data_IF_714777243051
#
_entry.id   IF_714777243051
#
_cell.length_a   1.000
_cell.length_b   1.000
_cell.length_c   1.000
_cell.angle_alpha   90.00
_cell.angle_beta   90.00
_cell.angle_gamma   90.00
#
_symmetry.space_group_name_H-M   'P 1'
#
loop_
_entity.id
_entity.type
_entity.pdbx_description
1 polymer ?
#
# COMPACT_ATOMS: atom_id res chain seq x y z
N UNK A 1 -58.63 42.52 -11.28
CA UNK A 1 -57.60 41.68 -11.59
C UNK A 1 -56.91 41.58 -10.47
N UNK A 2 -57.19 40.42 -9.63
CA UNK A 2 -56.74 39.93 -8.84
C UNK A 2 -55.30 39.22 -8.80
N UNK A 3 -54.63 39.85 -8.12
CA UNK A 3 -52.83 39.32 -7.52
C UNK A 3 -53.40 38.16 -6.91
N UNK A 4 -52.06 36.78 -7.87
CA UNK A 4 -51.72 35.66 -7.08
C UNK A 4 -50.96 35.66 -6.64
N UNK A 5 -49.72 35.16 -5.63
CA UNK A 5 -49.06 35.81 -4.69
C UNK A 5 -48.10 33.87 -5.68
N UNK A 6 -46.80 34.06 -6.15
CA UNK A 6 -46.50 33.08 -6.65
C UNK A 6 -45.37 32.58 -5.09
N UNK A 7 -46.15 31.37 -4.39
CA UNK A 7 -45.00 30.77 -3.60
C UNK A 7 -44.05 29.88 -3.67
N UNK A 8 -42.36 30.85 -3.30
CA UNK A 8 -41.00 30.34 -3.78
C UNK A 8 -41.34 29.13 -2.95
N UNK A 9 -41.38 27.75 -2.99
CA UNK A 9 -40.85 26.85 -2.45
C UNK A 9 -39.06 26.57 -2.12
N UNK A 10 -38.72 27.15 -0.98
CA UNK A 10 -37.35 26.92 -0.96
C UNK A 10 -37.03 25.12 -0.29
N UNK A 11 -36.41 24.61 -1.69
CA UNK A 11 -35.81 22.89 -1.15
C UNK A 11 -34.87 23.10 -0.16
N UNK A 12 -34.65 23.07 1.15
CA UNK A 12 -33.43 23.06 1.44
C UNK A 12 -33.12 21.27 1.65
N UNK A 13 -32.44 21.03 0.19
CA UNK A 13 -32.11 19.22 -0.18
C UNK A 13 -30.60 19.84 1.17
N UNK A 14 -31.21 18.82 2.29
CA UNK A 14 -30.96 18.30 3.45
C UNK A 14 -29.19 17.44 2.58
N UNK A 15 -28.02 17.63 2.41
CA UNK A 15 -27.44 16.75 1.76
C UNK A 15 -27.17 15.42 2.57
N UNK A 16 -26.82 14.32 2.39
CA UNK A 16 -26.94 13.57 3.22
C UNK A 16 -25.79 13.50 3.80
N UNK A 17 -25.72 13.58 5.48
CA UNK A 17 -24.32 13.86 6.49
C UNK A 17 -23.54 12.38 5.82
N UNK A 18 -22.25 12.87 5.31
CA UNK A 18 -21.76 11.71 4.58
C UNK A 18 -21.31 11.23 5.96
N UNK A 19 -22.02 10.03 6.15
CA UNK A 19 -21.79 9.07 7.13
C UNK A 19 -20.04 9.09 7.45
N UNK A 20 -19.31 10.02 8.08
CA UNK A 20 -17.66 9.76 8.75
C UNK A 20 -17.32 8.30 8.83
N UNK A 21 -16.62 6.79 8.17
CA UNK A 21 -16.29 5.59 8.31
C UNK A 21 -16.07 5.87 9.75
N UNK A 22 -16.77 5.28 10.64
CA UNK A 22 -16.58 4.55 11.87
C UNK A 22 -15.28 3.95 11.59
N UNK A 23 -13.95 4.17 12.62
CA UNK A 23 -13.16 3.49 12.15
C UNK A 23 -12.83 2.48 13.83
N UNK A 24 -13.71 2.33 14.10
CA UNK A 24 -13.22 1.37 15.67
C UNK A 24 -11.61 0.59 15.79
N UNK A 25 -11.28 1.72 16.38
CA UNK A 25 -9.49 1.69 17.07
C UNK A 25 -8.52 0.60 15.74
N UNK A 26 -8.67 1.36 14.31
CA UNK A 26 -7.59 0.63 13.65
C UNK A 26 -6.45 0.24 14.18
N UNK A 27 -5.93 1.29 15.43
CA UNK A 27 -4.58 0.59 15.55
C UNK A 27 -4.50 -1.32 16.40
N UNK A 28 -5.78 -1.53 16.53
CA UNK A 28 -6.25 -2.54 17.27
C UNK A 28 -6.03 -3.96 16.23
N UNK A 29 -6.56 -3.72 14.95
CA UNK A 29 -6.91 -4.36 13.65
C UNK A 29 -5.38 -4.53 12.94
N UNK A 30 -4.76 -3.52 13.15
CA UNK A 30 -3.21 -3.54 12.41
C UNK A 30 -2.23 -4.58 12.89
N UNK A 31 -2.05 -5.16 14.03
CA UNK A 31 -1.44 -6.48 13.98
C UNK A 31 -1.81 -7.91 13.75
N UNK A 32 -3.33 -8.06 13.47
CA UNK A 32 -3.31 -9.15 12.85
C UNK A 32 -3.71 -8.79 11.30
N UNK A 33 -3.47 -7.80 10.62
CA UNK A 33 -3.28 -7.51 9.67
C UNK A 33 -2.02 -8.17 8.90
N UNK A 34 -1.24 -7.19 9.60
CA UNK A 34 0.39 -7.83 9.35
C UNK A 34 0.93 -8.99 9.50
N UNK A 35 0.17 -9.99 10.57
CA UNK A 35 0.09 -11.75 10.89
C UNK A 35 -0.46 -12.14 9.45
N UNK A 36 -1.53 -11.85 9.20
CA UNK A 36 -2.02 -11.78 8.04
C UNK A 36 -1.29 -12.06 6.83
N UNK A 37 -0.37 -10.96 6.61
CA UNK A 37 0.07 -10.61 5.25
C UNK A 37 1.32 -11.20 5.20
N UNK A 38 2.22 -11.48 6.40
CA UNK A 38 3.83 -12.44 6.75
C UNK A 38 2.82 -13.75 6.88
N UNK A 39 1.55 -14.16 6.83
CA UNK A 39 1.31 -15.36 6.89
C UNK A 39 1.11 -16.18 5.26
N UNK A 40 0.50 -15.00 4.69
CA UNK A 40 0.70 -15.47 3.08
C UNK A 40 1.64 -15.34 2.23
N UNK A 41 2.52 -14.45 2.78
CA UNK A 41 3.81 -14.32 1.79
C UNK A 41 4.85 -15.64 2.53
N UNK A 42 4.75 -16.09 3.95
CA UNK A 42 5.16 -17.08 3.84
C UNK A 42 4.87 -18.34 2.66
N UNK A 43 3.79 -18.58 2.35
CA UNK A 43 3.44 -19.57 1.10
C UNK A 43 4.55 -19.72 0.18
N UNK A 44 5.02 -18.38 0.10
CA UNK A 44 5.48 -18.03 -1.44
C UNK A 44 7.18 -17.92 -1.22
N UNK A 45 7.59 -17.59 0.23
CA UNK A 45 8.74 -16.86 0.51
C UNK A 45 10.31 -17.02 -0.11
N UNK A 46 10.04 -18.48 0.18
CA UNK A 46 11.10 -19.45 -0.12
C UNK A 46 10.99 -19.76 -1.86
N UNK A 47 9.93 -19.81 -2.67
CA UNK A 47 10.46 -19.61 -3.81
C UNK A 47 10.81 -18.74 -4.39
N UNK A 48 10.54 -17.44 -3.95
CA UNK A 48 11.01 -15.99 -4.81
C UNK A 48 12.19 -15.47 -4.06
N UNK A 49 12.89 -15.72 -2.60
CA UNK A 49 14.21 -15.62 -2.03
C UNK A 49 15.11 -16.96 -2.49
N UNK A 50 15.10 -17.77 -2.99
CA UNK A 50 15.61 -18.89 -3.99
C UNK A 50 16.03 -18.56 -5.00
N UNK A 51 14.88 -17.53 -5.63
CA UNK A 51 15.35 -16.91 -7.38
C UNK A 51 16.12 -15.82 -7.27
N UNK A 52 16.04 -15.16 -5.85
CA UNK A 52 16.80 -13.73 -5.89
C UNK A 52 18.24 -14.35 -5.68
N UNK A 53 19.02 -13.79 -6.76
CA UNK A 53 20.49 -14.41 -6.78
C UNK A 53 21.30 -13.46 -6.85
N UNK A 54 20.89 -12.00 -6.41
CA UNK A 54 21.76 -10.63 -6.60
C UNK A 54 21.81 -10.26 -5.02
N UNK A 55 22.64 -10.86 -4.07
CA UNK A 55 22.35 -10.72 -2.80
C UNK A 55 23.16 -9.37 -2.48
N UNK A 56 23.88 -8.36 -3.32
CA UNK A 56 24.72 -8.19 -3.85
C UNK A 56 23.95 -5.98 -3.56
N UNK A 57 22.77 -6.34 -4.12
CA UNK A 57 21.81 -5.45 -3.76
C UNK A 57 21.10 -5.14 -2.87
N UNK A 58 20.75 -4.33 -2.00
CA UNK A 58 19.56 -4.52 -1.60
C UNK A 58 18.35 -3.29 -1.90
N UNK A 59 17.32 -3.73 -2.47
CA UNK A 59 16.64 -2.91 -3.47
C UNK A 59 15.60 -1.97 -2.11
N UNK A 60 15.49 -2.64 -0.84
CA UNK A 60 15.20 -2.04 0.14
C UNK A 60 15.69 -1.60 1.06
N UNK A 61 16.59 -0.65 0.84
CA UNK A 61 17.73 -0.46 2.05
C UNK A 61 17.50 0.48 3.18
N UNK A 62 18.20 0.49 4.22
CA UNK A 62 17.66 1.16 5.49
C UNK A 62 17.21 2.43 5.68
N UNK A 63 17.54 3.27 4.42
CA UNK A 63 17.69 4.63 3.35
C UNK A 63 16.02 4.78 3.38
N UNK A 64 15.53 3.79 3.00
CA UNK A 64 14.16 3.91 2.56
C UNK A 64 13.06 3.80 3.88
N UNK A 65 13.65 3.03 5.01
CA UNK A 65 13.31 3.53 6.07
C UNK A 65 13.48 4.84 7.09
N UNK A 66 14.56 5.43 6.73
CA UNK A 66 14.74 6.93 7.27
C UNK A 66 13.74 7.74 6.71
N UNK A 67 13.73 7.58 5.10
CA UNK A 67 12.48 8.14 4.33
C UNK A 67 11.12 8.07 4.93
N UNK A 68 10.71 6.85 5.12
CA UNK A 68 9.73 6.57 5.96
C UNK A 68 9.07 7.21 7.21
N UNK A 69 10.13 7.51 7.91
CA UNK A 69 10.18 7.77 9.19
C UNK A 69 10.49 9.37 8.95
N UNK A 70 10.86 10.35 7.68
CA UNK A 70 11.26 11.71 7.40
C UNK A 70 9.46 12.42 7.29
N UNK A 71 9.43 13.73 6.93
CA UNK A 71 8.56 14.64 6.97
C UNK A 71 7.53 14.32 5.52
N UNK A 72 8.32 13.32 4.38
CA UNK A 72 7.44 12.85 3.17
C UNK A 72 7.25 11.53 3.54
N UNK A 73 7.09 10.88 4.61
CA UNK A 73 6.74 9.23 4.84
C UNK A 73 5.48 8.49 4.31
N UNK A 74 4.76 9.99 4.52
CA UNK A 74 3.32 9.13 4.25
C UNK A 74 3.53 8.89 2.51
N UNK A 75 4.08 9.81 1.62
CA UNK A 75 4.19 9.85 0.39
C UNK A 75 4.99 8.81 0.07
N UNK A 76 6.52 8.61 0.49
CA UNK A 76 7.10 7.59 0.31
C UNK A 76 6.18 5.77 0.77
N UNK A 77 5.28 5.43 1.44
CA UNK A 77 4.57 4.77 2.06
C UNK A 77 3.62 4.38 1.10
N UNK A 78 3.08 5.44 0.40
CA UNK A 78 1.89 5.68 -0.52
C UNK A 78 2.36 5.24 -2.37
N UNK A 79 3.69 5.46 -2.17
CA UNK A 79 4.45 5.73 -3.69
C UNK A 79 4.99 3.95 -3.73
N UNK A 80 5.60 3.49 -1.98
CA UNK A 80 5.59 2.09 -2.16
C UNK A 80 4.71 1.55 -2.17
N UNK A 81 3.50 1.29 -2.06
CA UNK A 81 2.46 0.31 -2.15
C UNK A 81 1.93 0.44 -3.25
N UNK A 82 1.54 1.95 -4.37
CA UNK A 82 1.72 1.65 -5.50
C UNK A 82 2.74 0.86 -6.26
N UNK A 83 4.21 0.89 -6.16
CA UNK A 83 4.74 0.25 -7.09
C UNK A 83 4.35 -1.15 -6.69
N UNK A 84 4.40 -1.65 -5.64
CA UNK A 84 4.37 -3.01 -5.44
C UNK A 84 3.00 -3.70 -5.86
N UNK A 85 2.12 -3.11 -5.62
CA UNK A 85 0.53 -3.10 -6.40
C UNK A 85 0.21 -3.10 -7.66
N UNK A 86 1.08 -2.12 -8.47
CA UNK A 86 0.69 -1.99 -9.78
C UNK A 86 1.58 -2.14 -10.77
N UNK A 87 3.00 -2.64 -9.88
CA UNK A 87 4.42 -3.23 -11.10
C UNK A 87 4.29 -4.24 -10.75
N UNK A 88 5.01 -4.97 -8.99
CA UNK A 88 5.74 -6.09 -8.85
C UNK A 88 4.92 -7.55 -8.76
N UNK A 89 3.64 -7.05 -8.26
CA UNK A 89 2.93 -8.27 -7.35
C UNK A 89 1.99 -8.35 -9.16
N UNK A 90 1.57 -7.55 -9.86
CA UNK A 90 1.89 -8.15 -11.38
C UNK A 90 3.01 -9.34 -12.28
N UNK A 91 3.75 -8.25 -12.20
CA UNK A 91 5.09 -9.30 -13.05
C UNK A 91 5.50 -10.38 -11.98
N UNK A 92 5.44 -10.21 -10.94
CA UNK A 92 5.17 -11.63 -10.23
C UNK A 92 4.21 -12.76 -10.36
N UNK A 93 3.09 -12.14 -10.61
CA UNK A 93 1.57 -13.21 -10.94
C UNK A 93 2.27 -14.14 -12.88
N UNK A 94 2.80 -12.91 -13.18
CA UNK A 94 2.93 -13.34 -14.84
C UNK A 94 3.97 -14.28 -14.33
N UNK A 95 4.70 -13.96 -13.86
CA UNK A 95 6.71 -14.87 -13.67
C UNK A 95 6.29 -16.24 -12.85
N UNK A 96 5.35 -16.27 -11.92
CA UNK A 96 5.28 -17.24 -11.33
C UNK A 96 3.85 -18.40 -11.51
N UNK A 97 4.38 -19.37 -12.28
CA UNK A 97 2.69 -20.07 -12.55
C UNK A 97 2.39 -20.96 -12.00
N UNK A 98 3.22 -21.23 -10.82
CA UNK A 98 2.32 -22.23 -9.84
C UNK A 98 2.00 -21.79 -8.56
N UNK A 99 2.62 -20.10 -8.37
CA UNK A 99 2.39 -19.33 -7.13
C UNK A 99 1.17 -18.05 -7.83
N UNK A 100 0.56 -18.15 -8.99
CA UNK A 100 -0.38 -17.22 -9.21
C UNK A 100 -1.43 -16.72 -8.31
N UNK A 101 -2.25 -17.62 -7.69
CA UNK A 101 -2.60 -17.52 -6.70
C UNK A 101 -2.29 -17.06 -5.20
N UNK A 102 -1.58 -17.46 -4.51
CA UNK A 102 -0.69 -17.36 -3.70
C UNK A 102 -0.65 -15.58 -3.59
N UNK A 103 0.24 -15.46 -4.81
CA UNK A 103 0.66 -14.05 -4.84
C UNK A 103 -0.54 -13.18 -5.04
N UNK A 104 -1.87 -13.35 -5.84
CA UNK A 104 -3.07 -12.72 -6.24
C UNK A 104 -3.55 -12.46 -4.58
N UNK A 105 -3.80 -13.59 -3.68
CA UNK A 105 -4.60 -13.00 -2.26
C UNK A 105 -3.25 -12.56 -1.71
N UNK A 106 -1.98 -12.46 -1.44
CA UNK A 106 -0.77 -11.40 -1.11
C UNK A 106 -1.58 -10.18 -1.50
N UNK A 107 -1.64 -9.75 -2.53
CA UNK A 107 -2.09 -8.29 -3.30
C UNK A 107 -3.12 -8.04 -2.65
N UNK A 108 -4.11 -8.66 -3.05
CA UNK A 108 -5.24 -8.36 -2.14
C UNK A 108 -5.69 -8.11 -0.45
N UNK A 109 -4.44 -8.84 0.34
CA UNK A 109 -4.43 -8.33 1.73
C UNK A 109 -3.48 -6.96 1.57
N UNK A 110 -2.62 -7.10 0.78
CA UNK A 110 -2.09 -5.74 0.63
C UNK A 110 -2.78 -4.86 0.26
N UNK A 111 -4.11 -4.54 -0.51
CA UNK A 111 -4.90 -3.01 -1.21
C UNK A 111 -6.09 -3.46 0.04
N UNK A 112 -6.34 -4.31 1.20
CA UNK A 112 -7.08 -4.49 2.51
C UNK A 112 -6.63 -3.22 3.25
N UNK A 113 -5.43 -3.52 3.14
CA UNK A 113 -4.43 -2.95 3.95
C UNK A 113 -4.87 -1.22 3.56
N UNK A 114 -4.05 -1.18 2.04
CA UNK A 114 -3.76 0.26 1.78
C UNK A 114 -5.42 1.13 1.66
N UNK A 115 -6.03 0.39 1.34
CA UNK A 115 -7.75 0.34 1.76
C UNK A 115 -8.17 1.07 3.14
N UNK A 116 -7.58 0.38 4.46
CA UNK A 116 -7.93 0.71 5.50
C UNK A 116 -7.14 2.09 6.26
N UNK A 117 -5.49 1.90 5.78
CA UNK A 117 -4.36 3.02 5.59
C UNK A 117 -5.67 4.58 5.49
N UNK A 118 -6.10 4.62 3.82
CA UNK A 118 -6.96 5.33 3.49
C UNK A 118 -7.89 6.10 3.97
N UNK A 119 -8.70 5.08 5.01
CA UNK A 119 -10.06 5.42 5.50
C UNK A 119 -10.21 5.72 6.43
N UNK A 120 -9.26 5.27 7.54
CA UNK A 120 -8.74 5.19 8.98
C UNK A 120 -7.63 6.07 9.21
N UNK A 121 -6.77 6.48 8.80
CA UNK A 121 -5.76 6.73 9.27
C UNK A 121 -5.49 8.27 8.78
N UNK A 122 -5.83 9.42 9.47
CA UNK A 122 -5.68 11.25 9.62
C UNK A 122 -4.38 11.00 8.87
N UNK A 123 -3.69 10.65 9.27
CA UNK A 123 -1.77 11.15 8.44
C UNK A 123 -1.97 10.19 7.55
N UNK A 124 -2.20 9.50 6.66
CA UNK A 124 -2.40 8.90 5.56
C UNK A 124 -2.99 9.69 4.56
N UNK A 125 -3.19 11.31 3.95
CA UNK A 125 -3.72 12.25 3.65
C UNK A 125 -2.73 12.99 2.65
N UNK A 126 -1.88 12.34 2.63
CA UNK A 126 -0.78 13.02 1.60
C UNK A 126 -1.67 12.79 -0.44
N UNK A 127 -0.47 13.45 -0.65
CA UNK A 127 -0.91 13.09 -2.16
C UNK A 127 -0.16 11.76 -3.04
N UNK A 128 -0.86 11.48 -4.03
CA UNK A 128 -0.40 9.91 -4.48
C UNK A 128 1.12 10.25 -5.06
N UNK A 129 1.75 11.91 -5.69
CA UNK A 129 3.09 12.06 -6.16
C UNK A 129 4.19 12.68 -5.51
N UNK A 130 4.95 11.67 -5.07
CA UNK A 130 6.46 12.07 -5.09
C UNK A 130 7.54 11.75 -5.50
N UNK A 131 8.77 12.83 -5.47
CA UNK A 131 10.02 11.98 -6.38
C UNK A 131 10.91 11.38 -5.16
N UNK A 132 10.03 10.70 -4.53
CA UNK A 132 10.44 9.71 -3.50
C UNK A 132 10.56 8.48 -4.08
N UNK A 133 11.80 7.23 -3.81
CA UNK A 133 11.95 5.96 -4.38
C UNK A 133 11.94 6.46 -5.73
N UNK A 134 12.14 7.29 -6.69
CA UNK A 134 12.91 6.93 -8.08
C UNK A 134 14.02 5.98 -8.17
N UNK A 135 15.37 6.00 -7.48
CA UNK A 135 16.31 5.38 -7.48
C UNK A 135 15.90 3.51 -7.32
N UNK A 136 14.63 3.23 -6.86
CA UNK A 136 14.06 1.88 -6.45
C UNK A 136 13.42 1.53 -7.56
N UNK A 137 12.91 2.64 -8.43
CA UNK A 137 12.03 1.73 -9.44
C UNK A 137 13.24 1.42 -10.63
N UNK A 138 14.01 2.75 -10.62
CA UNK A 138 15.32 2.37 -12.07
C UNK A 138 15.94 1.47 -11.39
N UNK A 139 16.16 0.79 -10.15
CA UNK A 139 17.16 -0.32 -9.94
C UNK A 139 16.39 -1.50 -10.11
N UNK A 140 14.75 -1.48 -10.17
CA UNK A 140 14.24 -2.69 -10.55
C UNK A 140 13.92 -2.76 -11.70
N UNK A 141 13.70 -1.72 -12.34
CA UNK A 141 13.52 -2.16 -14.20
C UNK A 141 15.15 -2.19 -14.87
N UNK A 142 16.07 -1.79 -14.14
CA UNK A 142 17.43 -2.20 -14.42
C UNK A 142 17.69 -3.41 -14.50
N UNK A 143 17.48 -4.47 -13.69
CA UNK A 143 17.58 -5.63 -12.88
C UNK A 143 16.70 -6.61 -13.75
N UNK A 144 15.28 -5.78 -14.77
CA UNK A 144 14.51 -6.85 -15.68
C UNK A 144 13.87 -7.86 -14.78
N UNK A 145 13.98 -9.30 -15.34
CA UNK A 145 13.25 -10.23 -14.46
C UNK A 145 13.81 -10.34 -13.55
N UNK A 146 15.44 -10.09 -12.95
CA UNK A 146 15.34 -10.32 -11.72
C UNK A 146 15.02 -9.20 -10.30
N UNK A 147 14.54 -8.22 -10.94
CA UNK A 147 14.14 -7.38 -10.10
C UNK A 147 12.81 -7.80 -9.54
N UNK A 148 11.66 -8.57 -10.44
CA UNK A 148 10.74 -8.78 -9.71
C UNK A 148 11.23 -10.12 -8.60
N UNK A 149 11.63 -11.15 -9.00
CA UNK A 149 12.29 -11.95 -7.62
C UNK A 149 13.28 -10.90 -6.36
N UNK A 150 14.01 -10.23 -6.71
CA UNK A 150 14.17 -9.47 -5.71
C UNK A 150 13.13 -8.57 -4.57
N UNK A 151 11.90 -7.39 -5.69
CA UNK A 151 11.24 -7.10 -4.80
C UNK A 151 10.83 -7.98 -4.36
N UNK A 152 10.42 -9.25 -4.57
CA UNK A 152 9.69 -10.18 -3.75
C UNK A 152 10.38 -10.79 -2.99
N UNK A 153 11.40 -11.32 -3.02
CA UNK A 153 12.40 -11.56 -2.20
C UNK A 153 12.59 -10.97 -0.36
N UNK A 154 12.52 -9.62 -0.73
CA UNK A 154 12.56 -8.46 0.35
C UNK A 154 11.19 -7.56 0.77
N UNK A 155 10.44 -8.70 0.19
CA UNK A 155 9.09 -8.32 0.58
C UNK A 155 8.17 -8.27 2.13
N UNK A 156 9.06 -8.98 2.93
CA UNK A 156 9.14 -9.27 4.62
C UNK A 156 9.65 -8.19 5.09
N UNK A 157 10.62 -7.59 4.16
CA UNK A 157 11.58 -6.03 4.54
C UNK A 157 10.17 -4.98 4.65
N UNK A 158 9.20 -5.08 3.11
CA UNK A 158 8.62 -4.04 2.91
C UNK A 158 7.46 -4.21 3.84
N UNK A 159 6.82 -5.04 4.69
CA UNK A 159 6.01 -5.62 5.34
C UNK A 159 6.46 -4.74 6.90
N UNK A 160 7.24 -4.99 7.36
CA UNK A 160 8.30 -4.48 8.31
C UNK A 160 8.59 -3.09 8.36
N UNK A 161 8.87 -2.15 7.05
CA UNK A 161 9.02 -0.95 7.34
C UNK A 161 7.30 -0.50 7.26
N UNK A 162 6.67 -0.57 6.38
CA UNK A 162 5.18 -0.48 6.73
C UNK A 162 4.79 -0.47 8.34
N UNK A 163 4.86 -1.26 9.01
CA UNK A 163 4.61 -1.65 10.09
C UNK A 163 4.97 -0.64 10.84
N UNK A 164 6.45 -0.03 10.77
CA UNK A 164 7.16 0.77 11.87
C UNK A 164 6.42 1.85 11.44
N UNK A 165 6.18 2.94 10.03
CA UNK A 165 5.51 3.78 9.99
C UNK A 165 4.64 3.88 10.49
N UNK A 166 3.44 2.77 10.46
CA UNK A 166 2.11 3.16 10.77
C UNK A 166 2.30 3.07 12.80
N UNK A 167 3.28 2.36 13.09
CA UNK A 167 3.26 2.07 14.71
C UNK A 167 4.21 3.51 15.07
N UNK A 168 4.46 4.00 14.74
CA UNK A 168 5.26 5.80 14.83
C UNK A 168 4.20 6.77 14.50
N UNK A 169 2.98 6.79 13.90
CA UNK A 169 2.49 7.79 13.38
C UNK A 169 1.06 7.25 14.88
N UNK A 170 1.14 6.63 15.62
CA UNK A 170 0.24 6.51 16.92
C UNK A 170 -0.55 7.67 17.72
#
# INVERSE_FOLDING_TARGET
GTAVPVLLLLLLGSAPARAQPSCPDFTKLLPAKFKELRAKFGEIKDYFQSKDDDLSIQLLSSDLLEEFKGSLGCQSVSEMMGFYMEEVLPSAIRTSTNHQRSVGDLGNLLQSLRTMMRRCHRFFTCEERSRSMKHIKETFTKMNENGIYKAMGEFDIFISYIEKYLTMKR
#
